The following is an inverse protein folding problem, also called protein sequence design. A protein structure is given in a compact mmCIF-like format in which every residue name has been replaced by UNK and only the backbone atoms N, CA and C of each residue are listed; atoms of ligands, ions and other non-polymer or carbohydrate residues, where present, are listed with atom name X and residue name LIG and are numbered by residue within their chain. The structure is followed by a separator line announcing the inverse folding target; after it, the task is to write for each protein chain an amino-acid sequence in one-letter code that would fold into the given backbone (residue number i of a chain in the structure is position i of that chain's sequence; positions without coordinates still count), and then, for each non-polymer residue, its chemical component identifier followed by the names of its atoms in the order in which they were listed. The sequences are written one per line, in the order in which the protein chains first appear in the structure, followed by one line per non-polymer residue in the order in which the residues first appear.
data_IF_761291682589
#
_entry.id   IF_761291682589
#
_cell.length_a   1.000
_cell.length_b   1.000
_cell.length_c   1.000
_cell.angle_alpha   90.00
_cell.angle_beta   90.00
_cell.angle_gamma   90.00
#
_symmetry.space_group_name_H-M   'P 1'
#
loop_
_entity.id
_entity.type
_entity.pdbx_description
1 polymer ?
#
# COMPACT_ATOMS: atom_id res chain seq x y z
N UNK A 1 20.75 14.46 -0.31
CA UNK A 1 19.83 13.66 -1.00
C UNK A 1 19.80 11.79 -0.53
N UNK A 2 19.70 11.23 0.11
CA UNK A 2 19.79 9.93 0.19
C UNK A 2 19.55 8.88 -0.37
N UNK A 3 18.03 8.84 -1.24
CA UNK A 3 17.67 7.86 -2.09
C UNK A 3 16.60 9.04 -2.89
N UNK A 4 16.54 8.61 -4.21
CA UNK A 4 15.38 9.12 -5.12
C UNK A 4 14.69 7.65 -5.66
N UNK A 5 13.90 7.36 -5.47
CA UNK A 5 12.55 6.28 -6.14
C UNK A 5 11.77 6.44 -6.56
N UNK A 6 11.48 5.95 -8.11
CA UNK A 6 10.31 6.63 -9.05
C UNK A 6 9.58 5.47 -9.41
N UNK A 7 8.10 5.43 -9.27
CA UNK A 7 7.99 3.90 -9.95
C UNK A 7 6.21 5.08 -10.78
N UNK A 8 6.43 4.83 -11.94
CA UNK A 8 5.42 5.24 -12.99
C UNK A 8 5.48 6.46 -12.23
N UNK A 9 3.91 7.45 -11.93
CA UNK A 9 4.07 8.78 -11.33
C UNK A 9 4.03 8.11 -10.05
N UNK A 10 4.79 7.39 -9.41
CA UNK A 10 5.10 7.61 -7.61
C UNK A 10 6.17 8.09 -7.27
N UNK A 11 6.68 8.74 -6.56
CA UNK A 11 7.86 9.23 -6.40
C UNK A 11 8.36 9.26 -4.96
N UNK A 12 9.45 8.44 -4.60
CA UNK A 12 9.57 8.69 -3.28
C UNK A 12 10.89 9.83 -3.05
N UNK A 13 11.38 10.66 -2.21
CA UNK A 13 12.51 11.14 -1.98
C UNK A 13 13.02 11.16 -0.21
N UNK A 14 14.23 10.23 0.05
CA UNK A 14 14.73 10.58 1.24
C UNK A 14 15.83 11.62 1.35
N UNK A 15 15.67 12.32 2.65
CA UNK A 15 17.02 13.24 2.79
C UNK A 15 17.29 12.61 4.02
N UNK A 16 18.43 13.11 4.37
CA UNK A 16 19.23 13.06 6.02
C UNK A 16 18.59 14.71 6.84
N UNK A 17 18.35 15.49 5.73
CA UNK A 17 17.74 16.67 7.04
C UNK A 17 17.16 17.50 6.41
N UNK A 18 16.14 18.24 6.96
CA UNK A 18 15.01 18.85 6.08
C UNK A 18 14.96 20.00 4.99
N UNK A 19 16.48 20.15 5.21
CA UNK A 19 16.88 21.64 4.39
C UNK A 19 16.96 20.48 3.08
N UNK A 20 18.20 19.22 3.29
CA UNK A 20 18.20 18.92 1.97
C UNK A 20 16.50 18.03 1.24
N UNK A 21 15.73 17.35 1.92
CA UNK A 21 14.49 17.56 1.68
C UNK A 21 14.19 18.46 0.41
N UNK A 22 13.87 19.56 1.74
CA UNK A 22 13.28 21.37 0.03
C UNK A 22 14.10 21.55 -0.65
N UNK A 23 15.04 21.25 -0.85
CA UNK A 23 16.42 21.39 -2.07
C UNK A 23 15.63 20.44 -2.88
N UNK A 24 15.72 19.30 -2.61
CA UNK A 24 15.05 18.10 -3.70
C UNK A 24 13.38 18.24 -4.32
N UNK A 25 12.64 19.00 -2.90
CA UNK A 25 11.79 19.36 -3.68
C UNK A 25 11.06 20.09 -4.83
N UNK A 26 12.51 21.22 -4.60
CA UNK A 26 12.48 22.55 -5.45
C UNK A 26 12.99 22.02 -6.67
N UNK A 27 14.31 21.18 -6.63
CA UNK A 27 14.60 20.93 -8.08
C UNK A 27 13.50 19.74 -8.17
N UNK A 28 12.91 19.01 -7.95
CA UNK A 28 12.07 17.97 -8.72
C UNK A 28 10.85 18.97 -9.19
N UNK A 29 9.89 20.38 -8.74
CA UNK A 29 9.46 21.13 -9.35
C UNK A 29 10.12 21.61 -10.76
N UNK A 30 11.38 22.02 -10.45
CA UNK A 30 11.78 22.94 -11.92
C UNK A 30 12.64 21.48 -12.76
N UNK A 31 12.31 20.73 -12.23
CA UNK A 31 12.35 19.92 -13.46
C UNK A 31 11.09 19.07 -14.24
N UNK A 32 9.85 19.14 -13.36
CA UNK A 32 8.93 18.63 -13.89
C UNK A 32 7.83 19.98 -14.43
N UNK A 33 7.60 21.11 -14.08
CA UNK A 33 7.20 22.46 -14.57
C UNK A 33 7.12 22.26 -16.01
N UNK A 34 8.38 22.27 -16.67
CA UNK A 34 8.34 22.49 -18.50
C UNK A 34 7.62 21.53 -19.07
N UNK A 35 7.72 20.50 -18.46
CA UNK A 35 6.86 19.12 -19.05
C UNK A 35 5.31 19.54 -18.47
N UNK A 36 4.83 20.66 -18.06
CA UNK A 36 3.37 20.62 -17.81
C UNK A 36 2.71 19.84 -17.01
N UNK A 37 3.85 19.16 -15.74
CA UNK A 37 3.73 18.28 -14.92
C UNK A 37 3.48 18.93 -13.48
N UNK A 38 2.71 18.38 -12.57
CA UNK A 38 2.52 19.33 -10.93
C UNK A 38 2.38 17.93 -10.07
N UNK A 39 2.91 18.31 -9.13
CA UNK A 39 2.82 17.58 -7.96
C UNK A 39 1.60 18.12 -6.99
N UNK A 40 0.84 16.40 -7.36
CA UNK A 40 -0.45 17.04 -6.62
C UNK A 40 -0.83 16.81 -4.96
N UNK A 41 -1.27 18.19 -4.42
CA UNK A 41 -0.99 18.82 -2.94
C UNK A 41 -1.41 17.66 -2.29
N UNK A 42 -2.63 16.78 -2.80
CA UNK A 42 -3.43 16.49 -1.36
C UNK A 42 -2.90 15.29 -1.11
N UNK A 43 -2.35 14.83 -1.88
CA UNK A 43 -1.82 13.37 -2.34
C UNK A 43 -0.38 12.98 -1.73
N UNK A 44 0.27 14.19 -1.46
CA UNK A 44 1.89 14.35 -1.19
C UNK A 44 1.78 14.04 0.51
N UNK A 45 2.72 13.22 0.98
CA UNK A 45 3.49 13.24 2.21
C UNK A 45 4.69 14.03 2.77
N UNK A 46 4.89 14.84 3.16
CA UNK A 46 6.30 15.50 3.89
C UNK A 46 5.86 15.26 5.22
N UNK A 47 7.20 14.33 5.74
CA UNK A 47 7.15 13.90 7.11
C UNK A 47 8.64 13.25 7.16
N UNK A 48 8.61 12.78 8.74
CA UNK A 48 10.04 11.27 9.49
C UNK A 48 9.77 10.55 9.02
N UNK A 49 9.74 9.78 8.22
CA UNK A 49 10.23 7.89 7.98
C UNK A 49 9.50 7.63 9.08
N UNK A 50 10.24 8.13 10.75
CA UNK A 50 9.24 7.23 11.76
C UNK A 50 8.07 7.25 11.98
N UNK A 51 7.22 8.01 11.54
CA UNK A 51 5.70 8.28 10.87
C UNK A 51 5.15 7.65 10.30
N UNK A 52 6.04 6.85 8.80
CA UNK A 52 5.71 5.96 7.92
C UNK A 52 4.91 6.90 6.88
N UNK A 53 5.05 6.10 5.84
CA UNK A 53 3.99 6.82 4.80
C UNK A 53 3.48 5.35 3.39
N UNK A 54 2.47 5.77 2.91
CA UNK A 54 2.28 4.57 2.12
C UNK A 54 2.83 4.71 0.62
N UNK A 55 3.08 4.03 -0.31
CA UNK A 55 3.91 3.72 -1.26
C UNK A 55 4.03 2.37 -1.76
N UNK A 56 3.31 1.84 -3.04
CA UNK A 56 3.13 0.76 -3.83
C UNK A 56 2.40 -0.04 -3.07
N UNK A 57 1.09 0.15 -2.44
CA UNK A 57 0.49 -0.41 -1.38
C UNK A 57 0.69 -0.93 -0.25
N UNK A 58 2.25 -0.24 0.37
CA UNK A 58 2.39 -1.14 1.74
C UNK A 58 2.46 0.52 2.19
N UNK A 59 2.59 -0.08 3.46
CA UNK A 59 2.81 0.99 4.68
C UNK A 59 4.14 1.01 5.41
N UNK A 60 5.12 2.34 4.87
CA UNK A 60 6.57 1.87 5.27
C UNK A 60 6.84 2.98 6.43
N UNK A 61 7.68 2.65 7.14
CA UNK A 61 7.94 2.85 8.32
C UNK A 61 9.15 2.57 8.79
N UNK A 62 10.34 3.46 9.21
CA UNK A 62 11.88 3.47 9.62
C UNK A 62 11.40 2.42 10.85
N UNK A 63 12.31 1.43 11.13
CA UNK A 63 12.51 0.11 12.06
C UNK A 63 11.60 -0.61 12.04
N UNK A 64 10.69 -0.84 10.88
CA UNK A 64 9.27 -2.01 10.69
C UNK A 64 9.49 -2.50 9.67
N UNK A 65 8.80 -3.78 9.51
CA UNK A 65 8.34 -4.53 8.84
C UNK A 65 7.26 -3.52 7.54
N UNK A 66 7.54 -4.30 5.94
CA UNK A 66 6.41 -3.61 5.52
C UNK A 66 4.93 -4.10 5.73
N UNK A 67 4.19 -3.74 5.58
CA UNK A 67 2.80 -3.70 5.84
C UNK A 67 2.02 -3.35 4.43
N UNK A 68 0.27 -3.89 4.60
CA UNK A 68 -0.37 -3.38 3.17
C UNK A 68 -0.72 -2.15 4.00
N UNK A 69 -0.80 -1.41 3.14
CA UNK A 69 -1.47 0.33 3.33
C UNK A 69 -2.91 0.26 3.79
N UNK A 70 -3.34 0.78 4.47
CA UNK A 70 -4.96 0.69 5.07
C UNK A 70 -5.60 0.96 3.64
N UNK A 71 -5.06 1.45 2.97
CA UNK A 71 -6.07 1.76 1.57
C UNK A 71 -5.95 0.60 0.94
N UNK A 72 -5.40 -0.29 0.45
CA UNK A 72 -5.05 -1.54 -0.14
C UNK A 72 -6.26 -2.46 0.66
N UNK A 73 -6.03 -2.93 2.15
CA UNK A 73 -7.04 -3.11 2.90
C UNK A 73 -8.48 -2.87 2.54
N UNK A 74 -8.51 -1.77 2.31
CA UNK A 74 -9.70 -1.08 2.34
C UNK A 74 -10.19 -1.74 1.14
N UNK A 75 -9.67 -1.30 -0.08
CA UNK A 75 -9.93 -2.07 -1.68
C UNK A 75 -10.47 -3.46 -1.85
N UNK A 76 -9.29 -4.53 -1.25
CA UNK A 76 -9.51 -5.39 -0.77
C UNK A 76 -10.76 -5.99 -0.41
N UNK A 77 -11.44 -5.50 0.54
CA UNK A 77 -12.72 -5.76 1.31
C UNK A 77 -13.43 -4.95 0.31
N UNK A 78 -13.48 -4.34 -0.38
CA UNK A 78 -14.98 -3.31 -1.40
C UNK A 78 -15.00 -4.57 -2.28
N UNK A 79 -13.39 -5.00 -3.20
CA UNK A 79 -13.35 -5.85 -4.25
C UNK A 79 -14.06 -7.05 -3.63
N UNK A 80 -13.37 -7.95 -2.66
CA UNK A 80 -14.37 -9.00 -1.76
C UNK A 80 -15.95 -9.09 -1.68
N UNK A 81 -15.95 -7.96 -1.60
CA UNK A 81 -17.67 -7.64 -0.92
C UNK A 81 -18.52 -7.67 -2.24
N UNK A 82 -17.69 -6.66 -3.44
CA UNK A 82 -18.47 -7.19 -4.71
C UNK A 82 -18.47 -8.26 -5.53
N UNK A 83 -17.58 -8.80 -5.56
CA UNK A 83 -17.48 -10.28 -6.37
C UNK A 83 -18.20 -11.52 -5.10
N UNK A 84 -18.45 -10.97 -3.91
CA UNK A 84 -19.48 -12.12 -3.29
C UNK A 84 -20.80 -11.52 -3.54
N UNK A 85 -21.47 -10.73 -3.20
CA UNK A 85 -22.42 -10.11 -3.62
C UNK A 85 -23.06 -10.43 -5.54
N UNK A 86 -22.14 -10.09 -5.94
CA UNK A 86 -22.26 -11.21 -7.54
C UNK A 86 -22.45 -12.30 -7.45
N UNK A 87 -21.66 -13.09 -7.26
CA UNK A 87 -21.54 -14.08 -7.48
C UNK A 87 -21.49 -15.44 -6.26
N UNK A 88 -22.03 -15.03 -4.98
CA UNK A 88 -22.18 -15.69 -3.68
C UNK A 88 -21.46 -16.71 -3.39
N UNK A 89 -20.17 -16.75 -4.57
CA UNK A 89 -19.34 -17.97 -4.49
C UNK A 89 -18.36 -17.94 -3.08
N UNK A 90 -17.91 -19.07 -2.47
CA UNK A 90 -17.15 -18.88 -1.43
C UNK A 90 -15.80 -19.24 -1.96
N UNK A 91 -15.42 -19.96 -3.00
CA UNK A 91 -14.57 -20.56 -3.85
C UNK A 91 -13.66 -19.69 -4.20
N UNK A 92 -14.20 -18.66 -5.42
CA UNK A 92 -14.15 -17.68 -5.99
C UNK A 92 -13.44 -16.14 -5.11
N UNK A 93 -14.23 -16.11 -3.94
CA UNK A 93 -13.69 -14.93 -2.84
C UNK A 93 -12.31 -15.59 -2.08
N UNK A 94 -11.81 -16.92 -1.93
CA UNK A 94 -11.03 -17.55 -1.24
C UNK A 94 -9.64 -17.78 -2.08
N UNK A 95 -10.16 -17.32 -3.24
CA UNK A 95 -8.99 -17.39 -4.67
C UNK A 95 -8.52 -16.24 -4.72
N UNK A 96 -9.28 -14.96 -4.76
CA UNK A 96 -9.22 -13.98 -5.01
C UNK A 96 -8.52 -13.20 -3.84
N UNK A 97 -8.92 -13.96 -2.85
CA UNK A 97 -8.00 -13.12 -1.06
C UNK A 97 -6.44 -13.91 -1.13
N UNK A 98 -6.52 -15.18 -1.42
CA UNK A 98 -5.27 -15.67 -1.66
C UNK A 98 -4.14 -14.93 -3.26
N UNK A 99 -4.64 -14.64 -3.69
CA UNK A 99 -3.87 -14.21 -4.93
C UNK A 99 -3.30 -12.75 -4.94
N UNK A 100 -4.25 -12.00 -4.15
CA UNK A 100 -4.10 -10.53 -3.78
C UNK A 100 -2.67 -10.85 -2.41
N UNK A 101 -2.50 -11.70 -1.52
CA UNK A 101 -1.70 -11.99 -0.75
C UNK A 101 -0.77 -12.37 -1.03
N UNK A 102 -0.52 -13.29 -1.77
CA UNK A 102 0.52 -13.25 -2.72
C UNK A 102 1.23 -12.82 -3.64
N UNK A 103 0.31 -11.53 -4.09
CA UNK A 103 1.09 -10.36 -5.06
C UNK A 103 1.23 -9.80 -4.15
N UNK A 104 1.04 -9.37 -3.00
CA UNK A 104 1.77 -8.53 -2.10
C UNK A 104 3.29 -9.26 -0.86
N UNK A 105 3.14 -10.84 -1.14
CA UNK A 105 4.39 -11.47 -0.62
C UNK A 105 5.45 -11.07 -1.99
N UNK A 106 4.86 -11.19 -3.09
CA UNK A 106 5.99 -11.39 -4.10
C UNK A 106 7.33 -10.97 -4.11
N UNK A 107 8.39 -12.04 -3.57
CA UNK A 107 9.58 -10.83 -4.02
C UNK A 107 10.04 -10.63 -2.20
N UNK A 108 9.22 -10.23 -1.59
CA UNK A 108 9.50 -9.48 -0.49
C UNK A 108 9.59 -10.61 0.78
N UNK A 109 10.11 -11.52 0.76
CA UNK A 109 10.30 -13.02 2.00
C UNK A 109 10.62 -12.11 3.01
N UNK A 110 10.31 -12.14 4.02
CA UNK A 110 11.27 -11.65 5.59
C UNK A 110 11.16 -10.04 5.75
N UNK A 111 11.14 -9.69 4.60
CA UNK A 111 10.84 -8.49 4.50
C UNK A 111 9.26 -7.46 4.86
N UNK A 112 8.44 -8.15 4.86
CA UNK A 112 6.60 -8.21 4.95
C UNK A 112 6.44 -8.60 6.14
N UNK A 113 5.81 -7.87 7.15
CA UNK A 113 5.20 -8.92 8.20
C UNK A 113 3.83 -9.27 8.49
N UNK A 114 3.62 -10.85 8.37
CA UNK A 114 2.60 -11.42 7.95
C UNK A 114 2.17 -12.08 9.28
N UNK A 115 2.58 -11.69 10.94
CA UNK A 115 2.03 -12.96 11.88
C UNK A 115 0.91 -12.78 11.48
N UNK A 116 0.21 -14.34 10.68
CA UNK A 116 -0.91 -15.09 10.57
C UNK A 116 -2.09 -14.08 9.79
N UNK A 117 -1.03 -13.61 8.41
CA UNK A 117 -1.64 -13.57 7.65
C UNK A 117 -2.32 -13.44 6.65
N UNK A 118 -2.53 -14.24 5.74
CA UNK A 118 -3.34 -14.81 5.41
C UNK A 118 -4.91 -15.50 5.46
N UNK A 119 -4.98 -15.72 7.16
CA UNK A 119 -5.82 -15.98 8.11
C UNK A 119 -6.36 -14.87 8.58
N UNK A 120 -5.39 -13.94 9.09
CA UNK A 120 -5.99 -12.42 9.46
C UNK A 120 -6.80 -11.88 8.28
N UNK A 121 -6.22 -11.75 6.99
CA UNK A 121 -7.06 -10.84 6.22
C UNK A 121 -7.98 -11.94 5.47
N UNK A 122 -8.30 -13.07 5.68
CA UNK A 122 -9.77 -13.97 5.27
C UNK A 122 -10.52 -13.04 6.19
N UNK A 123 -10.01 -13.21 7.89
CA UNK A 123 -11.36 -12.98 8.82
C UNK A 123 -11.59 -11.79 9.07
N UNK A 124 -10.50 -10.97 8.74
CA UNK A 124 -11.28 -9.44 8.42
C UNK A 124 -12.22 -9.44 7.11
N UNK A 125 -12.03 -9.70 6.21
CA UNK A 125 -12.72 -10.33 5.00
C UNK A 125 -14.21 -10.68 5.38
N UNK A 126 -14.27 -11.58 6.26
CA UNK A 126 -15.84 -12.15 6.45
C UNK A 126 -16.16 -11.38 7.35
N UNK A 127 -15.47 -10.70 8.72
CA UNK A 127 -16.15 -9.88 9.26
C UNK A 127 -16.83 -8.88 8.49
N UNK A 128 -15.36 -8.04 7.51
CA UNK A 128 -16.77 -7.24 6.78
C UNK A 128 -17.78 -7.64 6.33
N UNK A 129 -18.00 -8.62 5.49
CA UNK A 129 -19.28 -8.79 4.80
C UNK A 129 -20.61 -9.70 5.52
N UNK A 130 -20.15 -9.24 6.78
CA UNK A 130 -21.02 -9.78 8.24
C UNK A 130 -21.36 -11.04 8.32
N UNK A 131 -20.10 -12.17 7.55
CA UNK A 131 -19.83 -13.99 7.72
C UNK A 131 -19.03 -14.50 8.67
N UNK A 132 -19.41 -15.28 9.67
CA UNK A 132 -19.44 -15.80 10.71
C UNK A 132 -17.85 -17.47 10.08
N UNK A 133 -18.50 -17.55 9.08
CA UNK A 133 -17.47 -19.16 8.71
C UNK A 133 -17.68 -19.37 7.49
N UNK A 134 -17.18 -19.88 6.18
CA UNK A 134 -17.44 -20.24 5.20
C UNK A 134 -18.55 -21.42 4.98
N UNK A 135 -19.60 -22.15 4.87
CA UNK A 135 -19.99 -22.61 4.84
C UNK A 135 -19.53 -24.39 4.38
N UNK A 136 -19.23 -25.01 4.68
CA UNK A 136 -18.37 -26.03 5.39
C UNK A 136 -17.90 -27.18 4.07
#
# INVERSE_FOLDING_TARGET
LVAYVRYMDDIVLLARTRWELRRAIAALHEEIAPLGLHLHRVKRFIGRTAQGFDFLGYRIRAGARLRPSAEGLRRLRERARRLYEREGDWQRLRQYVLRWWRWHLGGLDGMVRWKGGVKRTWHHVLTHLGLKHPPG
#
